data_IF_833214269506
#
_entry.id   IF_833214269506
#
_cell.length_a   1.000
_cell.length_b   1.000
_cell.length_c   1.000
_cell.angle_alpha   90.00
_cell.angle_beta   90.00
_cell.angle_gamma   90.00
#
_symmetry.space_group_name_H-M   'P 1'
#
loop_
_entity.id
_entity.type
_entity.pdbx_description
1 polymer ?
#
# COMPACT_ATOMS: atom_id res chain seq x y z
N UNK A 1 -5.88 -3.49 -14.77
CA UNK A 1 -4.85 -2.55 -14.22
C UNK A 1 -5.42 -2.72 -12.94
N UNK A 2 -4.19 -3.22 -11.85
CA UNK A 2 -4.49 -2.99 -10.48
C UNK A 2 -4.38 -1.90 -10.34
N UNK A 3 -4.78 -1.39 -8.96
CA UNK A 3 -5.20 -0.01 -8.18
C UNK A 3 -4.83 -0.40 -7.07
N UNK A 4 -4.08 0.27 -5.95
CA UNK A 4 -3.81 0.50 -4.37
C UNK A 4 -3.87 1.66 -3.65
N UNK A 5 -4.32 2.10 -3.03
CA UNK A 5 -4.41 3.21 -2.12
C UNK A 5 -3.34 2.66 -0.63
N UNK A 6 -2.19 3.87 -0.09
CA UNK A 6 -1.94 3.26 0.75
C UNK A 6 -1.45 4.68 1.68
N UNK A 7 -2.18 4.94 2.75
CA UNK A 7 -1.61 6.20 3.36
C UNK A 7 -1.23 5.91 4.42
N UNK A 8 -0.39 6.54 5.26
CA UNK A 8 0.66 6.14 6.38
C UNK A 8 0.59 7.79 7.23
N UNK A 9 1.08 8.01 8.36
CA UNK A 9 1.59 8.59 9.15
C UNK A 9 3.24 7.45 9.60
N UNK A 10 3.60 8.88 9.56
CA UNK A 10 5.12 8.40 10.03
C UNK A 10 5.89 9.77 11.12
N UNK A 11 5.99 9.07 12.43
CA UNK A 11 6.89 9.75 13.20
C UNK A 11 6.28 11.11 13.78
N UNK A 12 4.83 10.85 13.27
CA UNK A 12 3.55 11.67 14.46
C UNK A 12 2.74 11.78 14.87
N UNK A 13 2.81 10.83 15.43
CA UNK A 13 1.94 9.92 16.54
C UNK A 13 2.99 9.69 18.14
N UNK A 14 2.30 10.05 18.97
CA UNK A 14 2.91 10.34 20.76
C UNK A 14 4.00 8.38 20.52
N UNK A 15 2.62 7.36 20.25
CA UNK A 15 2.69 5.92 20.30
C UNK A 15 3.53 5.37 19.25
N UNK A 16 3.15 5.77 18.15
CA UNK A 16 3.20 5.12 17.20
C UNK A 16 4.12 5.53 15.68
N UNK A 17 5.10 4.97 15.93
CA UNK A 17 6.29 5.30 14.57
C UNK A 17 5.39 5.76 13.34
N UNK A 18 4.94 4.60 13.33
CA UNK A 18 4.45 3.92 11.84
C UNK A 18 2.84 3.53 11.51
N UNK A 19 1.98 4.61 10.86
CA UNK A 19 0.51 4.12 11.32
C UNK A 19 0.44 3.96 9.55
N UNK A 20 -0.27 2.79 9.08
CA UNK A 20 -0.11 2.34 7.67
C UNK A 20 -2.09 2.07 7.92
N UNK A 21 -3.04 2.85 6.07
CA UNK A 21 -3.87 2.51 6.37
C UNK A 21 -4.26 2.19 4.69
N UNK A 22 -4.12 0.82 4.20
CA UNK A 22 -4.29 0.43 2.81
C UNK A 22 -5.14 -0.48 2.61
N UNK A 23 -5.53 -0.18 0.99
CA UNK A 23 -6.60 -0.95 0.24
C UNK A 23 -5.77 -1.66 -1.11
N UNK A 24 -5.90 -2.81 -0.85
CA UNK A 24 -5.31 -3.12 -2.53
C UNK A 24 -6.89 -3.89 -3.31
N UNK A 25 -6.28 -3.06 -4.27
CA UNK A 25 -7.55 -3.12 -5.01
C UNK A 25 -7.20 -4.09 -6.76
N UNK A 26 -8.23 -5.35 -6.88
CA UNK A 26 -7.84 -5.98 -7.53
C UNK A 26 -8.89 -6.74 -8.33
N UNK A 27 -8.80 -7.37 -9.54
CA UNK A 27 -9.31 -8.19 -10.08
C UNK A 27 -9.99 -9.76 -9.17
N UNK A 28 -11.15 -9.98 -8.65
CA UNK A 28 -11.63 -10.83 -7.93
C UNK A 28 -11.30 -12.10 -8.69
N UNK A 29 -10.91 -12.17 -9.73
CA UNK A 29 -10.48 -13.57 -10.34
C UNK A 29 -8.88 -13.56 -10.19
N UNK A 30 -7.75 -13.10 -9.49
CA UNK A 30 -6.63 -13.08 -9.33
C UNK A 30 -6.64 -13.95 -7.83
N UNK A 31 -5.99 -14.97 -8.13
CA UNK A 31 -5.63 -16.46 -6.99
C UNK A 31 -4.47 -15.62 -5.90
N UNK A 32 -5.46 -15.03 -4.97
CA UNK A 32 -4.12 -14.70 -3.50
C UNK A 32 -4.42 -15.06 -2.70
N UNK A 33 -3.45 -15.69 -1.85
CA UNK A 33 -3.53 -15.80 -0.03
C UNK A 33 -3.57 -14.47 0.85
N UNK A 34 -4.74 -14.47 1.94
CA UNK A 34 -4.65 -13.57 2.79
C UNK A 34 -3.50 -13.43 3.17
N UNK A 35 -2.93 -12.08 4.02
CA UNK A 35 -2.20 -12.12 5.08
C UNK A 35 -1.56 -13.45 6.41
N UNK A 36 -0.72 -13.79 5.88
CA UNK A 36 0.11 -15.18 7.19
C UNK A 36 1.26 -14.59 6.75
N UNK A 37 2.41 -15.36 7.86
CA UNK A 37 3.54 -15.76 7.83
C UNK A 37 3.98 -17.25 6.68
N UNK A 38 4.92 -16.74 5.67
CA UNK A 38 5.37 -17.16 4.70
C UNK A 38 5.95 -18.36 5.19
N UNK A 39 5.40 -19.92 4.42
CA UNK A 39 5.94 -21.07 4.56
C UNK A 39 7.59 -20.98 4.51
N UNK A 40 7.78 -20.51 3.19
CA UNK A 40 9.19 -20.31 2.37
C UNK A 40 9.43 -19.09 3.11
N UNK A 41 9.27 -18.29 3.30
CA UNK A 41 10.15 -16.89 4.17
C UNK A 41 9.38 -16.84 5.55
N UNK A 42 9.96 -17.48 7.27
CA UNK A 42 9.05 -17.26 8.23
C UNK A 42 8.73 -15.86 8.81
N UNK A 43 10.06 -15.14 8.76
CA UNK A 43 9.92 -13.87 9.31
C UNK A 43 9.05 -13.03 8.47
N UNK A 44 8.32 -13.32 7.13
CA UNK A 44 7.64 -12.40 6.76
C UNK A 44 5.96 -12.60 6.72
N UNK A 45 5.44 -11.30 7.27
CA UNK A 45 4.03 -11.71 7.37
C UNK A 45 3.32 -10.82 6.21
N UNK A 46 2.73 -11.36 5.36
CA UNK A 46 2.04 -10.48 3.84
C UNK A 46 1.02 -11.38 3.29
N UNK A 47 0.24 -10.92 2.61
CA UNK A 47 -0.69 -11.68 1.71
C UNK A 47 0.28 -11.99 0.74
N UNK A 48 -0.19 -12.85 -0.30
CA UNK A 48 0.76 -13.27 -1.48
C UNK A 48 -0.18 -13.67 -2.38
N UNK A 49 0.24 -13.10 -3.77
CA UNK A 49 -0.01 -13.22 -4.82
C UNK A 49 -0.04 -14.94 -5.64
N UNK A 50 -0.73 -15.67 -5.76
CA UNK A 50 -0.62 -17.06 -5.88
C UNK A 50 -0.24 -17.43 -7.34
N UNK A 51 -0.25 -15.80 -8.40
CA UNK A 51 0.39 -16.52 -9.90
C UNK A 51 1.60 -16.06 -9.44
N UNK A 52 2.06 -15.04 -8.98
CA UNK A 52 3.71 -14.24 -9.67
C UNK A 52 4.33 -14.84 -8.16
N UNK A 53 4.01 -14.86 -7.26
CA UNK A 53 4.39 -15.64 -5.69
C UNK A 53 4.79 -14.40 -5.24
N UNK A 54 4.78 -12.61 -5.17
CA UNK A 54 5.30 -11.65 -4.87
C UNK A 54 3.88 -11.16 -4.12
N UNK A 55 4.23 -9.94 -3.61
CA UNK A 55 3.09 -9.36 -2.56
C UNK A 55 3.19 -7.64 -3.00
N UNK A 56 2.35 -7.28 -2.80
CA UNK A 56 1.74 -5.65 -2.34
C UNK A 56 2.33 -5.09 -1.90
N UNK A 57 2.59 -5.25 -0.42
CA UNK A 57 2.83 -4.98 1.47
C UNK A 57 3.28 -6.01 2.14
N UNK A 58 3.90 -5.65 3.32
CA UNK A 58 4.21 -6.82 4.26
C UNK A 58 5.32 -6.22 4.86
N UNK A 59 5.60 -7.08 6.26
CA UNK A 59 6.02 -6.99 7.47
C UNK A 59 7.12 -8.20 7.69
N UNK A 60 8.35 -7.57 8.10
CA UNK A 60 8.89 -8.45 8.78
C UNK A 60 8.86 -8.74 10.18
N UNK A 61 9.18 -10.23 11.30
CA UNK A 61 9.17 -9.89 12.42
C UNK A 61 10.72 -9.19 13.05
N UNK A 62 11.52 -8.34 12.54
CA UNK A 62 12.37 -7.56 12.66
C UNK A 62 12.22 -6.22 12.14
N UNK A 63 10.82 -5.79 11.71
CA UNK A 63 10.06 -4.16 11.80
C UNK A 63 10.83 -3.72 10.37
N UNK A 64 11.33 -4.59 9.67
CA UNK A 64 11.00 -4.04 8.40
C UNK A 64 9.63 -4.08 7.38
N UNK A 65 9.50 -3.00 6.48
CA UNK A 65 8.27 -2.83 5.90
C UNK A 65 8.45 -2.65 4.38
N UNK A 66 7.40 -3.27 3.86
CA UNK A 66 7.59 -2.74 2.44
C UNK A 66 6.39 -2.53 1.63
N UNK A 67 5.88 -1.85 0.83
CA UNK A 67 4.96 -1.61 0.11
C UNK A 67 5.07 -0.87 -0.90
N UNK A 68 3.77 -1.87 -2.26
CA UNK A 68 4.19 -1.01 -3.57
C UNK A 68 2.84 -0.56 -4.04
N UNK A 69 2.64 0.59 -4.81
CA UNK A 69 1.30 0.68 -5.75
C UNK A 69 1.81 0.73 -7.68
N UNK A 70 1.38 0.45 -8.18
CA UNK A 70 1.63 0.30 -9.42
C UNK A 70 1.26 1.95 -10.56
N UNK A 71 2.09 2.41 -10.91
CA UNK A 71 1.96 3.74 -11.71
C UNK A 71 0.70 3.34 -12.96
N UNK A 72 -0.14 4.60 -12.97
CA UNK A 72 -1.10 4.07 -13.75
C UNK A 72 -0.84 5.10 -14.44
N UNK A 73 -0.56 4.16 -16.27
CA UNK A 73 0.01 4.69 -17.62
C UNK A 73 -0.86 3.28 -17.89
N UNK A 74 -1.93 3.47 -19.35
CA UNK A 74 -2.76 2.80 -19.59
C UNK A 74 -1.73 2.40 -21.09
N UNK A 75 -1.01 3.42 -21.34
CA UNK A 75 -0.41 3.29 -22.84
C UNK A 75 1.46 2.50 -22.51
N UNK A 76 1.49 2.07 -21.38
CA UNK A 76 2.97 1.49 -20.61
C UNK A 76 2.92 -0.22 -21.29
N UNK A 77 3.49 -0.62 -22.28
CA UNK A 77 4.28 -1.72 -22.54
C UNK A 77 4.58 -2.67 -21.36
N UNK A 78 3.33 -3.63 -20.78
CA UNK A 78 3.86 -4.39 -19.81
C UNK A 78 4.31 -5.88 -20.19
N UNK A 79 4.26 -6.35 -21.75
CA UNK A 79 4.74 -7.36 -22.11
C UNK A 79 6.43 -7.94 -21.83
N UNK A 80 6.76 -8.71 -21.14
CA UNK A 80 8.17 -9.23 -21.13
C UNK A 80 8.40 -8.64 -19.86
N UNK A 81 7.83 -7.49 -18.63
CA UNK A 81 8.25 -7.21 -17.46
C UNK A 81 8.14 -7.97 -16.29
N UNK A 82 8.83 -8.11 -15.66
CA UNK A 82 8.63 -8.72 -14.52
C UNK A 82 7.49 -8.17 -13.41
N UNK A 83 7.07 -9.20 -12.01
CA UNK A 83 6.30 -8.92 -11.30
C UNK A 83 6.83 -7.86 -10.57
N UNK A 84 6.05 -6.36 -10.58
CA UNK A 84 5.91 -5.43 -9.14
C UNK A 84 6.28 -6.03 -8.00
N UNK A 85 5.66 -6.91 -7.79
CA UNK A 85 5.17 -7.87 -6.49
C UNK A 85 6.60 -8.21 -6.15
N UNK A 86 7.36 -8.61 -6.90
CA UNK A 86 9.17 -9.39 -6.63
C UNK A 86 9.64 -7.71 -6.09
N UNK A 87 9.46 -6.90 -6.03
CA UNK A 87 10.03 -5.49 -5.29
C UNK A 87 9.71 -5.62 -3.69
N UNK A 88 8.79 -5.73 -3.81
CA UNK A 88 8.43 -5.90 -2.05
C UNK A 88 8.64 -6.99 -1.31
N UNK A 89 8.71 -8.08 -2.25
CA UNK A 89 9.80 -9.41 -1.11
C UNK A 89 10.69 -9.42 -1.38
N UNK A 90 11.63 -8.82 -2.66
CA UNK A 90 12.89 -8.73 -1.98
C UNK A 90 13.39 -7.63 -1.03
N UNK A 91 12.54 -6.58 -0.99
CA UNK A 91 12.65 -5.60 0.27
C UNK A 91 13.11 -6.30 1.50
N UNK A 92 11.65 -6.74 1.76
CA UNK A 92 11.59 -7.63 3.06
C UNK A 92 12.48 -8.79 3.45
N UNK A 93 13.21 -9.58 1.71
CA UNK A 93 13.69 -10.39 2.23
C UNK A 93 15.53 -9.67 2.61
N UNK A 94 15.75 -8.41 2.30
CA UNK A 94 17.28 -8.08 1.85
C UNK A 94 17.59 -7.66 3.72
N UNK A 95 18.73 -8.46 3.68
CA UNK A 95 19.43 -8.12 5.08
C UNK A 95 20.38 -6.99 5.35
N UNK A 96 20.63 -6.29 4.19
CA UNK A 96 21.56 -4.96 4.74
C UNK A 96 21.18 -3.91 4.93
N UNK A 97 21.49 -3.04 4.50
CA UNK A 97 20.79 -1.40 4.64
C UNK A 97 20.09 -1.03 3.80
N UNK A 98 19.06 -0.86 4.13
CA UNK A 98 17.41 -0.31 3.39
C UNK A 98 17.97 0.77 2.08
N UNK A 99 18.42 1.86 2.80
CA UNK A 99 19.14 2.87 1.53
C UNK A 99 19.58 2.32 0.38
N UNK A 100 20.68 1.33 0.54
CA UNK A 100 21.75 0.81 -0.24
C UNK A 100 20.88 0.19 -1.37
N UNK A 101 19.74 -0.56 -0.69
CA UNK A 101 18.78 -1.59 -1.37
C UNK A 101 17.65 -0.47 -2.43
N UNK A 102 17.09 0.20 -1.80
CA UNK A 102 16.58 1.56 -2.75
C UNK A 102 17.35 2.53 -3.70
N UNK A 103 18.50 2.95 -3.32
CA UNK A 103 19.33 2.93 -4.20
C UNK A 103 19.70 2.63 -5.52
N UNK A 104 19.84 1.36 -5.58
CA UNK A 104 20.35 0.21 -6.82
C UNK A 104 18.91 0.18 -7.13
N UNK A 105 17.75 0.39 -6.99
CA UNK A 105 16.43 0.22 -7.70
C UNK A 105 17.05 0.69 -9.24
N UNK A 106 17.28 1.59 -9.32
CA UNK A 106 17.35 2.53 -10.78
C UNK A 106 18.12 2.07 -11.80
N UNK A 107 18.93 1.25 -11.02
CA UNK A 107 19.65 -0.07 -12.03
C UNK A 107 18.70 -0.89 -12.89
N UNK A 108 17.65 -1.41 -11.97
CA UNK A 108 16.62 -1.99 -12.59
C UNK A 108 15.31 -1.86 -13.35
N UNK A 109 15.18 -0.31 -13.03
CA UNK A 109 14.05 0.07 -13.36
C UNK A 109 13.18 -0.87 -14.95
N UNK A 110 14.54 -0.56 -15.67
CA UNK A 110 13.96 -1.15 -17.12
C UNK A 110 13.55 -2.40 -17.16
N UNK A 111 13.09 -3.32 -15.75
CA UNK A 111 12.90 -4.57 -15.90
C UNK A 111 11.16 -4.65 -15.59
N UNK A 112 10.61 -3.61 -14.86
CA UNK A 112 9.11 -3.81 -14.12
C UNK A 112 8.60 -2.32 -15.22
N UNK A 113 7.38 -2.74 -14.97
CA UNK A 113 6.33 -1.53 -15.79
C UNK A 113 6.38 -1.07 -14.24
N UNK A 114 5.99 0.79 -14.51
CA UNK A 114 5.62 1.76 -13.67
C UNK A 114 5.45 1.77 -12.02
N UNK A 115 6.01 2.11 -11.19
CA UNK A 115 5.61 1.53 -10.06
C UNK A 115 6.03 2.61 -8.86
N UNK A 116 5.54 2.53 -7.69
CA UNK A 116 6.10 3.66 -6.54
C UNK A 116 6.36 2.54 -5.09
N UNK A 117 7.53 2.49 -4.99
CA UNK A 117 7.53 1.56 -3.89
C UNK A 117 8.22 2.44 -2.40
N UNK A 118 7.39 1.97 -1.20
CA UNK A 118 7.47 2.29 -0.10
C UNK A 118 8.74 1.25 0.92
N UNK A 119 9.47 1.81 1.25
CA UNK A 119 10.44 0.44 2.03
C UNK A 119 11.06 1.30 3.50
N UNK A 120 11.19 0.42 4.38
CA UNK A 120 12.11 0.93 5.61
C UNK A 120 12.33 -0.13 6.06
N UNK A 121 13.10 -0.06 7.52
CA UNK A 121 13.84 -0.78 8.72
C UNK A 121 13.55 -0.82 10.05
N UNK A 122 12.20 -0.10 10.20
CA UNK A 122 11.76 0.48 11.65
C UNK A 122 12.87 1.69 12.06
N UNK A 123 13.89 2.15 11.67
CA UNK A 123 14.34 3.18 11.54
C UNK A 123 14.48 4.52 10.30
N UNK A 124 14.15 4.11 9.45
CA UNK A 124 14.01 4.95 8.48
C UNK A 124 12.88 4.29 7.62
N UNK A 125 12.51 5.24 6.68
CA UNK A 125 11.21 5.22 5.47
C UNK A 125 11.91 5.72 4.30
N UNK A 126 11.95 4.98 3.32
CA UNK A 126 12.26 5.39 1.69
C UNK A 126 11.16 5.52 0.71
N UNK A 127 10.91 6.39 -0.09
CA UNK A 127 10.13 6.04 -1.05
C UNK A 127 10.62 6.18 -2.17
N UNK A 128 10.71 5.83 -3.48
CA UNK A 128 11.08 5.81 -4.80
C UNK A 128 10.29 5.28 -5.72
N UNK A 129 10.38 5.79 -7.00
CA UNK A 129 9.08 5.56 -7.92
C UNK A 129 10.36 5.49 -9.45
N UNK A 130 10.31 4.51 -10.42
CA UNK A 130 11.02 4.18 -11.44
C UNK A 130 10.22 5.19 -12.46
N UNK A 131 9.03 5.83 -12.29
CA UNK A 131 8.48 7.07 -13.08
C UNK A 131 9.40 8.27 -12.46
N UNK A 132 9.13 8.57 -11.59
CA UNK A 132 9.52 9.99 -10.88
C UNK A 132 11.40 9.95 -10.97
N UNK A 133 11.86 8.57 -11.14
CA UNK A 133 13.31 8.54 -10.64
C UNK A 133 13.60 9.16 -9.44
N UNK A 134 13.03 9.69 -8.77
CA UNK A 134 13.57 10.14 -7.34
C UNK A 134 13.70 9.19 -6.15
N UNK A 135 14.75 9.18 -5.43
CA UNK A 135 14.69 8.77 -4.11
C UNK A 135 14.49 8.92 -2.90
N UNK A 136 13.54 9.33 -1.89
CA UNK A 136 13.29 10.20 -1.00
C UNK A 136 13.92 9.66 0.53
N UNK A 137 14.04 9.59 1.32
CA UNK A 137 13.92 9.36 2.62
C UNK A 137 13.24 10.46 3.26
N UNK A 138 12.19 9.61 3.93
CA UNK A 138 10.99 10.39 4.11
C UNK A 138 11.20 10.90 5.49
N UNK A 139 10.61 12.58 5.35
CA UNK A 139 10.51 13.19 6.97
C UNK A 139 9.07 12.83 7.99
N UNK A 140 9.05 13.22 9.20
CA UNK A 140 7.81 13.13 9.88
C UNK A 140 7.10 13.91 9.56
N UNK A 141 5.29 12.68 8.86
CA UNK A 141 4.38 13.75 8.49
C UNK A 141 3.06 12.48 8.06
N UNK A 142 2.33 13.06 7.04
CA UNK A 142 1.33 12.68 6.73
C UNK A 142 1.10 12.16 5.63
N UNK A 143 1.14 11.04 4.65
CA UNK A 143 1.59 10.72 2.97
C UNK A 143 0.77 10.01 2.65
N UNK A 144 0.03 10.04 1.65
CA UNK A 144 -0.74 9.03 0.70
C UNK A 144 -0.59 8.79 -0.86
N UNK A 145 -0.27 7.61 -0.62
CA UNK A 145 0.50 7.10 -2.18
C UNK A 145 -1.00 6.33 -3.36
N UNK A 146 -1.21 6.52 -4.20
CA UNK A 146 -2.08 5.60 -5.11
C UNK A 146 -1.34 5.40 -6.31
N UNK A 147 -1.38 5.44 -7.17
CA UNK A 147 -1.49 5.13 -8.71
C UNK A 147 -0.61 6.16 -9.75
N UNK A 148 -0.27 7.34 -9.26
CA UNK A 148 0.53 8.25 -9.05
C UNK A 148 1.62 8.42 -8.03
N UNK A 149 2.18 9.54 -8.27
CA UNK A 149 3.45 10.15 -7.66
C UNK A 149 2.95 10.09 -5.88
N UNK A 150 3.88 10.11 -4.97
CA UNK A 150 3.57 10.32 -3.71
C UNK A 150 2.86 11.57 -3.14
N UNK A 151 1.67 12.14 -2.53
CA UNK A 151 1.13 12.67 -2.15
C UNK A 151 0.19 13.59 -3.47
N UNK A 152 0.16 13.01 -4.63
CA UNK A 152 -0.75 13.37 -5.61
C UNK A 152 -1.92 14.13 -5.42
N UNK A 153 -2.42 14.58 -5.97
CA UNK A 153 -3.76 15.80 -5.82
C UNK A 153 -4.95 15.07 -6.16
N UNK A 154 -4.63 13.74 -6.32
CA UNK A 154 -5.64 12.75 -6.88
C UNK A 154 -6.82 12.95 -5.51
N UNK A 155 -8.14 13.10 -5.37
CA UNK A 155 -9.66 13.10 -4.63
C UNK A 155 -9.27 11.68 -3.56
N UNK A 156 -8.92 10.80 -3.91
CA UNK A 156 -9.22 9.73 -3.05
C UNK A 156 -7.24 9.96 -2.37
N UNK A 157 -6.48 10.48 -2.79
CA UNK A 157 -5.51 10.41 -1.78
C UNK A 157 -5.21 12.27 -0.83
N UNK A 158 -6.00 13.28 -0.72
CA UNK A 158 -6.51 14.23 -0.27
C UNK A 158 -7.12 13.78 0.58
N UNK A 159 -8.65 12.90 0.41
CA UNK A 159 -9.31 12.60 1.37
C UNK A 159 -9.07 12.00 2.43
N UNK A 160 -8.05 10.64 1.95
CA UNK A 160 -7.69 9.78 2.78
C UNK A 160 -6.89 10.42 3.86
N UNK A 161 -5.75 11.36 3.00
CA UNK A 161 -4.67 12.30 4.00
C UNK A 161 -5.48 12.80 5.01
N UNK A 162 -6.03 13.59 4.89
CA UNK A 162 -7.42 14.53 5.63
C UNK A 162 -7.57 13.50 6.56
N UNK A 163 -8.89 12.39 6.33
CA UNK A 163 -8.93 11.44 7.19
C UNK A 163 -7.91 11.05 8.57
N UNK A 164 -6.81 10.25 7.97
CA UNK A 164 -5.53 9.90 8.28
C UNK A 164 -5.30 11.07 9.20
N UNK A 165 -5.15 12.33 9.14
CA UNK A 165 -4.86 13.35 10.01
C UNK A 165 -6.03 13.86 10.87
N UNK A 166 -7.28 13.89 10.46
CA UNK A 166 -7.98 13.45 11.43
C UNK A 166 -7.89 12.64 12.63
N UNK A 167 -8.41 11.38 12.18
CA UNK A 167 -8.13 10.12 13.20
C UNK A 167 -6.96 9.91 13.83
N UNK A 168 -6.06 10.14 13.66
CA UNK A 168 -4.65 10.84 14.79
C UNK A 168 -4.66 12.00 15.45
N UNK A 169 -5.22 12.94 15.17
CA UNK A 169 -5.61 14.18 16.05
C UNK A 169 -6.32 13.81 17.37
N UNK A 170 -7.48 12.93 16.92
CA UNK A 170 -8.91 12.70 18.12
C UNK A 170 -8.36 11.77 19.17
N UNK A 171 -6.99 11.46 19.31
CA UNK A 171 -6.86 10.58 20.71
C UNK A 171 -7.88 9.69 21.12
N UNK A 172 -8.31 8.87 20.43
CA UNK A 172 -9.37 8.21 20.80
C UNK A 172 -8.77 6.55 20.67
N UNK A 173 -9.58 6.06 21.55
CA UNK A 173 -9.00 3.50 21.84
C UNK A 173 -9.58 3.80 20.58
N UNK A 174 -10.20 3.71 19.58
CA UNK A 174 -10.97 3.16 18.52
C UNK A 174 -9.98 3.33 17.18
N UNK A 175 -9.01 3.48 17.52
CA UNK A 175 -7.92 4.05 15.67
C UNK A 175 -7.85 2.92 14.86
N UNK A 176 -8.34 1.73 15.42
CA UNK A 176 -8.27 0.83 14.37
C UNK A 176 -9.39 0.97 13.44
N UNK A 177 -10.70 0.66 14.03
CA UNK A 177 -12.07 0.50 13.44
C UNK A 177 -12.39 2.19 12.87
N UNK A 178 -11.80 3.26 13.22
CA UNK A 178 -11.63 4.40 12.75
C UNK A 178 -11.38 4.62 10.75
N UNK A 179 -9.53 3.74 11.35
CA UNK A 179 -8.84 3.63 10.42
C UNK A 179 -9.39 2.66 8.91
N UNK A 180 -10.41 1.27 9.48
CA UNK A 180 -11.01 0.78 8.66
C UNK A 180 -12.69 1.36 8.18
N UNK A 181 -13.09 2.50 8.97
CA UNK A 181 -14.09 3.21 8.47
C UNK A 181 -13.85 3.96 7.78
N UNK A 182 -12.68 4.65 7.58
CA UNK A 182 -12.13 5.68 6.70
C UNK A 182 -11.89 4.99 5.09
N UNK A 183 -10.92 3.35 5.11
CA UNK A 183 -10.85 2.97 3.82
C UNK A 183 -11.66 2.45 3.43
N UNK A 184 -13.26 1.98 4.46
CA UNK A 184 -14.60 1.70 3.60
C UNK A 184 -15.42 2.84 2.46
N UNK A 185 -14.73 4.06 2.91
CA UNK A 185 -15.61 5.41 2.06
C UNK A 185 -15.79 4.88 0.31
N UNK A 186 -16.81 4.56 0.26
CA UNK A 186 -17.22 4.30 -1.43
C UNK A 186 -17.35 5.52 -2.62
N UNK A 187 -17.11 6.93 -1.29
CA UNK A 187 -18.32 8.22 -2.20
C UNK A 187 -17.45 8.21 -3.68
N UNK A 188 -17.53 8.54 -4.53
CA UNK A 188 -16.75 8.74 -5.60
C UNK A 188 -16.61 10.41 -5.40
N UNK A 189 -15.62 10.82 -6.39
CA UNK A 189 -15.48 12.42 -6.40
C UNK A 189 -16.10 12.72 -7.79
N UNK A 190 -16.24 14.63 -7.31
CA UNK A 190 -16.90 14.78 -8.82
C UNK A 190 -16.11 14.83 -10.09
N UNK A 191 -16.96 14.89 -10.85
CA UNK A 191 -16.28 14.89 -12.50
C UNK A 191 -15.00 15.50 -12.82
N UNK A 192 -14.97 17.04 -12.33
CA UNK A 192 -14.06 17.87 -12.38
C UNK A 192 -12.99 18.07 -11.21
N UNK A 193 -12.89 16.94 -10.10
CA UNK A 193 -12.11 16.89 -9.56
C UNK A 193 -11.15 15.40 -10.01
N UNK A 194 -11.61 14.89 -10.86
CA UNK A 194 -10.99 13.70 -11.72
C UNK A 194 -9.63 13.79 -12.41
N UNK A 195 -8.54 13.03 -12.18
CA UNK A 195 -7.94 12.93 -13.03
C UNK A 195 -7.71 12.53 -14.49
N UNK A 196 -6.98 13.23 -15.72
CA UNK A 196 -7.21 12.93 -16.79
C UNK A 196 -6.00 11.80 -17.00
N UNK A 197 -5.98 10.25 -16.90
CA UNK A 197 -4.52 9.66 -17.04
C UNK A 197 -5.04 8.40 -18.17
N UNK A 198 -6.10 9.13 -19.06
CA UNK A 198 -6.18 8.24 -20.11
C UNK A 198 -6.69 6.68 -20.39
N UNK A 199 -7.33 7.06 -19.06
CA UNK A 199 -8.79 5.91 -19.13
C UNK A 199 -9.98 6.90 -19.43
N UNK A 200 -11.04 5.89 -19.70
CA UNK A 200 -12.43 6.63 -20.24
C UNK A 200 -12.78 7.41 -18.85
N UNK A 201 -13.78 8.37 -18.77
CA UNK A 201 -14.74 8.89 -17.48
C UNK A 201 -15.13 8.10 -17.15
N UNK A 202 -15.60 6.87 -17.05
CA UNK A 202 -16.56 5.68 -16.36
C UNK A 202 -15.54 5.23 -15.50
N UNK A 203 -14.04 5.11 -15.95
CA UNK A 203 -12.97 4.49 -15.41
C UNK A 203 -12.53 5.05 -14.33
N UNK A 204 -12.28 6.21 -14.86
CA UNK A 204 -11.80 7.29 -13.68
C UNK A 204 -12.67 7.56 -12.71
N UNK A 205 -14.14 7.50 -13.16
CA UNK A 205 -14.80 7.99 -11.39
C UNK A 205 -15.27 6.38 -10.58
N UNK A 206 -15.21 4.98 -11.45
CA UNK A 206 -14.99 3.93 -10.92
C UNK A 206 -13.49 3.60 -9.71
N UNK A 207 -12.77 4.27 -10.08
CA UNK A 207 -11.23 4.33 -9.74
C UNK A 207 -11.43 5.51 -8.74
N UNK A 208 -11.93 6.38 -8.33
CA UNK A 208 -11.96 7.85 -7.53
C UNK A 208 -12.16 7.29 -6.23
N UNK A 209 -12.76 6.64 -5.78
CA UNK A 209 -13.20 6.31 -4.41
C UNK A 209 -11.59 5.79 -3.54
N UNK A 210 -11.77 5.46 -2.08
CA UNK A 210 -11.09 5.06 -1.54
C UNK A 210 -11.38 3.52 -1.51
N UNK A 211 -12.70 3.20 -1.77
CA UNK A 211 -13.14 1.86 -1.80
C UNK A 211 -14.05 1.72 -2.68
N UNK A 212 -13.32 0.74 -3.65
CA UNK A 212 -14.00 0.02 -5.11
C UNK A 212 -14.53 -1.04 -5.81
N UNK A 213 -16.08 -1.13 -5.89
CA UNK A 213 -16.74 -2.00 -5.82
C UNK A 213 -17.20 -1.56 -7.27
N UNK A 214 -17.43 -3.31 -7.85
CA UNK A 214 -17.92 -3.44 -8.91
C UNK A 214 -18.14 -4.86 -9.27
N UNK A 215 -18.62 -5.20 -10.53
CA UNK A 215 -18.89 -6.48 -11.15
C UNK A 215 -17.42 -7.88 -10.45
N UNK A 216 -16.23 -7.14 -11.19
CA UNK A 216 -15.28 -8.27 -11.75
C UNK A 216 -13.82 -7.42 -10.99
N UNK A 217 -13.88 -6.32 -10.31
CA UNK A 217 -12.42 -5.43 -9.91
C UNK A 217 -13.32 -4.68 -8.54
N UNK A 218 -12.31 -4.84 -7.72
CA UNK A 218 -12.94 -3.69 -6.44
C UNK A 218 -11.38 -4.36 -5.55
N UNK A 219 -11.94 -3.34 -4.32
CA UNK A 219 -11.17 -3.93 -3.07
C UNK A 219 -11.25 -5.00 -2.48
N UNK A 220 -10.25 -6.10 -2.52
CA UNK A 220 -10.15 -7.02 -2.04
C UNK A 220 -9.87 -7.39 -0.61
N UNK A 221 -8.87 -6.73 -0.42
CA UNK A 221 -8.47 -6.42 1.39
C UNK A 221 -8.31 -4.97 1.78
N UNK A 222 -8.62 -4.96 2.93
CA UNK A 222 -8.38 -3.33 3.44
C UNK A 222 -7.16 -3.69 4.28
N UNK A 223 -6.17 -2.95 4.76
CA UNK A 223 -5.11 -3.61 5.89
C UNK A 223 -4.85 -1.99 6.99
N UNK A 224 -5.01 -2.52 8.13
CA UNK A 224 -3.82 -1.61 8.76
C UNK A 224 -2.82 -2.12 9.61
N UNK A 225 -1.96 -1.32 10.14
CA UNK A 225 -0.88 -1.55 10.46
C UNK A 225 -0.11 -0.45 11.63
N UNK A 226 0.24 -0.72 12.51
CA UNK A 226 0.53 0.36 13.78
C UNK A 226 1.53 -0.53 14.89
N UNK A 227 2.66 0.51 14.11
CA UNK A 227 4.40 -0.19 14.75
C UNK A 227 4.26 1.13 15.84
N UNK A 228 5.06 0.33 16.82
CA UNK A 228 5.76 0.90 17.70
C UNK A 228 7.00 0.96 17.65
N UNK A 229 8.18 1.24 18.66
CA UNK A 229 9.37 0.80 18.45
C UNK A 229 9.45 -0.43 19.43
N UNK A 230 8.25 -1.83 19.94
CA UNK A 230 8.51 -2.77 20.40
C UNK A 230 7.92 -3.77 20.04
N UNK A 231 6.54 -3.03 18.74
CA UNK A 231 5.19 -3.92 18.87
C UNK A 231 5.08 -3.68 17.47
N UNK A 232 4.47 -4.49 16.61
CA UNK A 232 3.54 -4.63 15.24
C UNK A 232 2.05 -5.17 15.64
N UNK A 233 1.21 -4.57 15.48
CA UNK A 233 -0.33 -5.07 14.63
C UNK A 233 -0.14 -4.92 13.79
N UNK A 234 -1.03 -5.66 12.76
CA UNK A 234 -0.80 -6.41 11.57
C UNK A 234 -2.14 -6.77 11.40
N UNK A 235 -3.36 -5.65 11.03
CA UNK A 235 -4.72 -6.70 10.55
C UNK A 235 -5.32 -6.21 8.75
N UNK A 236 -5.42 -7.50 8.18
CA UNK A 236 -5.43 -7.38 6.84
C UNK A 236 -7.39 -7.96 7.18
N UNK A 237 -8.20 -6.96 7.03
CA UNK A 237 -9.62 -6.89 6.65
C UNK A 237 -10.03 -7.95 5.18
N UNK A 238 -10.41 -8.67 4.65
CA UNK A 238 -10.50 -9.53 3.45
C UNK A 238 -12.22 -9.54 3.05
N UNK A 239 -12.18 -8.95 2.19
CA UNK A 239 -13.87 -9.29 1.51
C UNK A 239 -14.21 -9.88 0.25
N UNK A 240 -15.17 -10.93 0.54
CA UNK A 240 -15.57 -11.71 0.11
C UNK A 240 -17.20 -11.61 -0.24
N UNK A 241 -17.76 -12.86 -1.13
CA UNK A 241 -19.12 -13.00 -0.99
C UNK A 241 -19.94 -13.36 -0.41
N UNK A 242 -18.60 -14.39 0.69
CA UNK A 242 -19.23 -14.67 1.90
C UNK A 242 -19.35 -13.38 3.12
N UNK A 243 -19.04 -12.19 2.90
CA UNK A 243 -18.46 -11.23 4.08
C UNK A 243 -17.50 -11.36 4.26
N UNK A 244 -16.79 -10.36 5.40
CA UNK A 244 -15.69 -10.01 6.08
C UNK A 244 -14.47 -11.18 6.52
N UNK A 245 -13.57 -11.01 6.75
CA UNK A 245 -12.76 -11.79 7.58
C UNK A 245 -11.93 -10.95 8.35
N UNK A 246 -11.25 -10.72 9.12
CA UNK A 246 -10.06 -10.19 10.04
C UNK A 246 -8.74 -11.24 9.86
N UNK A 247 -7.31 -11.22 9.87
CA UNK A 247 -6.77 -11.58 9.94
C UNK A 247 -6.04 -10.69 11.13
N UNK A 248 -5.54 -11.03 12.12
CA UNK A 248 -4.98 -10.32 13.24
C UNK A 248 -3.88 -11.11 13.71
N UNK A 249 -2.42 -10.01 13.57
CA UNK A 249 -1.37 -10.64 14.13
C UNK A 249 -0.66 -9.80 15.11
N UNK A 250 0.11 -9.98 16.28
CA UNK A 250 0.65 -8.84 16.89
C UNK A 250 2.39 -9.84 16.77
N UNK A 251 3.03 -9.10 16.29
CA UNK A 251 4.76 -9.49 16.34
C UNK A 251 5.66 -8.09 17.44
N UNK A 252 6.43 -9.03 17.68
CA UNK A 252 7.24 -8.37 19.02
C UNK A 252 8.48 -8.36 18.29
N UNK A 253 8.73 -6.57 18.47
CA UNK A 253 10.10 -6.29 17.15
C UNK A 253 11.74 -6.17 18.16
#
# INVERSE_FOLDING_TARGET
MVMCLILFAYRVHEEYQLIVAANRDEFYQRPTAPAHFWEDQPEILAGRDLEKMGTWMGVTTSGRFAALTNYRDPKEATEGKRSRGELVADALKYKGNMEEYMQNLGAHNHLYPGYNLLAGDGNDLYYYSNVGQKLEKLTPGIYGMSNHLLNSSWPKVEKGREGLARIISEKNDGMEEALFALLQNADPAPDEALPSTGVTLEWERLLSPLFIESEHYGTRSSTVMLMTGTKLQYIERVFSKNGENDQKYTVQL
#
